data_IF_064263746726
#
_entry.id   IF_064263746726
#
_cell.length_a   1.000
_cell.length_b   1.000
_cell.length_c   1.000
_cell.angle_alpha   90.00
_cell.angle_beta   90.00
_cell.angle_gamma   90.00
#
_symmetry.space_group_name_H-M   'P 1'
#
loop_
_entity.id
_entity.type
_entity.pdbx_description
1 polymer ?
#
# COMPACT_ATOMS: atom_id res chain seq x y z
N UNK A 1 -0.19 5.40 4.61
CA UNK A 1 -1.06 3.76 3.97
C UNK A 1 -0.11 2.71 5.33
N UNK A 2 -0.99 1.92 5.70
CA UNK A 2 -0.70 0.45 6.13
C UNK A 2 -0.20 -0.51 5.05
N UNK A 3 0.41 -1.76 5.68
CA UNK A 3 0.38 -3.12 5.28
C UNK A 3 -0.28 -3.95 6.05
N UNK A 4 -0.50 -5.30 5.20
CA UNK A 4 -0.84 -6.59 5.36
C UNK A 4 -0.72 -6.83 6.85
N UNK A 5 0.70 -6.50 6.82
CA UNK A 5 1.46 -7.45 8.55
C UNK A 5 2.21 -6.48 8.98
N UNK A 6 2.54 -6.26 10.50
CA UNK A 6 3.38 -5.87 10.88
C UNK A 6 4.94 -6.48 10.48
N UNK A 7 6.00 -5.29 10.24
CA UNK A 7 7.27 -5.86 9.73
C UNK A 7 7.29 -6.32 8.60
N UNK A 8 6.60 -6.51 7.50
CA UNK A 8 6.95 -6.55 6.60
C UNK A 8 8.44 -6.54 5.77
N UNK A 9 9.13 -7.00 5.55
CA UNK A 9 10.70 -6.40 4.76
C UNK A 9 10.35 -6.10 3.32
N UNK A 10 8.96 -6.02 3.00
CA UNK A 10 9.05 -5.43 1.29
C UNK A 10 8.61 -3.76 1.76
N UNK A 11 7.84 -3.40 3.20
CA UNK A 11 7.66 -1.77 3.77
C UNK A 11 8.97 -1.04 2.49
N UNK A 12 10.31 -1.36 2.48
CA UNK A 12 11.11 -0.23 1.88
C UNK A 12 10.88 -0.43 0.47
N UNK A 13 10.06 -1.37 -0.19
CA UNK A 13 10.78 -1.46 -1.85
C UNK A 13 9.21 -0.78 -2.04
N UNK A 14 7.92 -1.16 -1.18
CA UNK A 14 6.78 -0.66 -1.64
C UNK A 14 6.56 1.08 -1.87
N UNK A 15 7.52 1.36 -0.77
CA UNK A 15 7.84 2.97 -0.57
C UNK A 15 8.65 3.71 -1.92
N UNK A 16 9.55 2.87 -1.78
CA UNK A 16 10.68 3.42 -2.97
C UNK A 16 9.95 3.29 -4.54
N UNK A 17 8.43 2.19 -4.47
CA UNK A 17 7.92 1.68 -5.82
C UNK A 17 6.95 3.12 -5.49
N UNK A 18 6.21 3.31 -5.02
CA UNK A 18 4.96 4.50 -4.54
C UNK A 18 5.76 6.00 -5.20
N UNK A 19 7.23 6.23 -4.83
CA UNK A 19 7.60 7.40 -5.17
C UNK A 19 8.11 7.29 -6.77
N UNK A 20 8.71 5.98 -7.19
CA UNK A 20 8.66 6.12 -9.03
C UNK A 20 7.71 6.29 -9.15
N UNK A 21 6.28 5.54 -8.90
CA UNK A 21 5.14 6.20 -9.56
C UNK A 21 4.56 7.53 -9.77
N UNK A 22 5.23 7.58 -8.56
CA UNK A 22 4.50 9.30 -8.36
C UNK A 22 5.37 10.68 -9.07
N UNK A 23 6.63 9.99 -9.12
CA UNK A 23 7.43 10.25 -10.56
C UNK A 23 7.30 11.10 -11.77
N UNK A 24 6.03 9.95 -11.86
CA UNK A 24 5.68 9.94 -13.51
C UNK A 24 4.56 11.68 -13.40
N UNK A 25 4.17 11.67 -11.91
CA UNK A 25 2.94 12.92 -12.04
C UNK A 25 3.77 14.30 -11.68
N UNK A 26 4.25 15.01 -12.74
CA UNK A 26 5.16 15.88 -12.88
C UNK A 26 4.55 17.16 -11.37
N UNK A 27 3.42 17.28 -11.25
CA UNK A 27 2.58 18.22 -10.75
C UNK A 27 2.71 18.10 -8.85
N UNK A 28 3.44 16.69 -8.58
CA UNK A 28 3.67 16.09 -7.19
C UNK A 28 5.00 16.32 -7.23
N UNK A 29 4.95 17.57 -6.42
CA UNK A 29 6.70 17.78 -6.07
C UNK A 29 7.75 17.10 -4.12
N UNK A 30 6.58 17.00 -3.81
CA UNK A 30 7.38 16.16 -2.58
C UNK A 30 6.53 15.04 -2.16
N UNK A 31 6.04 13.87 -2.48
CA UNK A 31 5.08 13.06 -2.15
C UNK A 31 5.85 12.60 -1.01
N UNK A 32 5.24 12.79 0.98
CA UNK A 32 5.45 11.88 1.69
C UNK A 32 4.72 10.55 2.40
N UNK A 33 4.93 9.24 1.97
CA UNK A 33 4.86 7.84 2.41
C UNK A 33 4.51 7.99 3.81
N UNK A 34 3.44 8.43 4.94
CA UNK A 34 3.65 7.84 6.04
C UNK A 34 2.86 6.77 6.59
N UNK A 35 4.12 5.59 6.54
CA UNK A 35 2.63 4.75 7.23
C UNK A 35 2.53 4.24 8.58
N UNK A 36 1.02 3.89 8.52
CA UNK A 36 0.52 3.68 9.76
C UNK A 36 -0.04 2.71 9.69
N UNK A 37 -0.20 2.01 11.53
CA UNK A 37 -0.12 0.73 11.63
C UNK A 37 -1.61 0.81 12.15
N UNK A 38 -2.37 1.97 12.36
CA UNK A 38 -3.74 1.82 13.27
C UNK A 38 -4.42 2.70 12.07
N UNK A 39 -6.00 2.38 11.64
CA UNK A 39 -6.60 1.40 12.22
C UNK A 39 -5.50 0.39 11.08
N UNK A 40 -5.92 -0.93 11.58
CA UNK A 40 -5.19 -1.96 11.20
C UNK A 40 -5.49 -2.89 9.92
N UNK A 41 -4.71 -3.08 9.01
CA UNK A 41 -5.23 -3.81 7.73
C UNK A 41 -5.97 -5.10 7.72
N UNK A 42 -7.25 -5.43 7.42
CA UNK A 42 -7.50 -6.78 7.12
C UNK A 42 -8.20 -6.63 5.94
N UNK A 43 -8.78 -7.86 5.88
CA UNK A 43 -8.70 -9.00 4.52
C UNK A 43 -10.43 -8.53 4.11
N UNK A 44 -11.40 -7.31 4.41
CA UNK A 44 -12.56 -6.49 4.17
C UNK A 44 -12.22 -5.35 4.08
N UNK A 45 -11.15 -4.74 4.10
CA UNK A 45 -10.25 -3.96 2.87
C UNK A 45 -9.82 -3.89 1.57
N UNK A 46 -9.69 -5.08 0.84
CA UNK A 46 -10.23 -5.52 0.00
C UNK A 46 -10.95 -5.21 -1.18
N UNK A 47 -10.35 -4.97 -2.14
CA UNK A 47 -11.64 -4.82 -2.90
C UNK A 47 -12.28 -5.83 -3.78
N UNK A 48 -13.56 -6.04 -4.20
CA UNK A 48 -14.21 -7.22 -4.91
C UNK A 48 -13.52 -7.99 -5.65
N UNK A 49 -12.98 -7.72 -6.54
CA UNK A 49 -11.60 -7.87 -7.52
C UNK A 49 -11.06 -8.53 -7.00
N UNK A 50 -10.00 -8.15 -5.74
CA UNK A 50 -9.13 -8.76 -5.33
C UNK A 50 -9.58 -10.01 -4.31
N UNK A 51 -10.75 -9.71 -3.53
CA UNK A 51 -11.15 -10.76 -2.69
C UNK A 51 -11.72 -12.38 -4.04
N UNK A 52 -12.36 -11.93 -5.12
CA UNK A 52 -12.30 -13.40 -6.11
C UNK A 52 -11.05 -13.62 -6.77
N UNK A 53 -10.05 -13.02 -7.09
CA UNK A 53 -8.85 -13.45 -7.52
C UNK A 53 -8.36 -13.89 -6.67
N UNK A 54 -8.32 -13.95 -5.55
CA UNK A 54 -7.69 -14.64 -4.19
C UNK A 54 -8.33 -15.51 -3.49
N UNK A 55 -9.90 -16.29 -4.03
CA UNK A 55 -10.40 -16.98 -3.33
C UNK A 55 -11.07 -16.75 -2.18
N UNK A 56 -10.87 -15.45 -1.34
CA UNK A 56 -11.08 -15.43 -0.52
C UNK A 56 -12.83 -14.62 -0.24
N UNK A 57 -13.73 -15.11 0.61
CA UNK A 57 -14.79 -15.27 0.99
C UNK A 57 -15.32 -14.53 2.13
#
# INVERSE_FOLDING_TARGET
MTLTTMGCPLADVLTESIHEALSDIPEVKNPEVKLVWYPAWTTDKMSRYARIALGIR
#
